data_IF_311428958370
#
_entry.id   IF_311428958370
#
_cell.length_a   1.000
_cell.length_b   1.000
_cell.length_c   1.000
_cell.angle_alpha   90.00
_cell.angle_beta   90.00
_cell.angle_gamma   90.00
#
_symmetry.space_group_name_H-M   'P 1'
#
loop_
_entity.id
_entity.type
_entity.pdbx_description
1 polymer ?
#
# COMPACT_ATOMS: atom_id res chain seq x y z
N UNK A 1 60.55 -3.68 22.94
CA UNK A 1 59.75 -4.13 24.01
C UNK A 1 58.66 -3.62 23.41
N UNK A 2 57.86 -4.63 22.82
CA UNK A 2 56.08 -4.00 22.17
C UNK A 2 54.94 -4.93 22.87
N UNK A 3 54.63 -4.72 24.08
CA UNK A 3 52.81 -5.20 24.85
C UNK A 3 52.24 -5.40 23.81
N UNK A 4 51.90 -6.74 23.99
CA UNK A 4 50.68 -7.50 23.18
C UNK A 4 49.66 -6.31 23.66
N UNK A 5 48.52 -5.81 22.45
CA UNK A 5 47.14 -5.50 22.24
C UNK A 5 46.04 -6.44 22.19
N UNK A 6 45.50 -6.73 23.49
CA UNK A 6 44.68 -7.63 23.51
C UNK A 6 43.49 -6.86 22.61
N UNK A 7 42.66 -7.50 21.75
CA UNK A 7 41.31 -7.08 21.66
C UNK A 7 40.96 -7.93 22.10
N UNK A 8 39.58 -7.51 22.60
CA UNK A 8 38.59 -7.86 23.35
C UNK A 8 37.78 -8.57 22.17
N UNK A 9 37.19 -9.56 21.74
CA UNK A 9 35.95 -10.13 20.97
C UNK A 9 34.71 -9.39 20.98
N UNK A 10 34.33 -8.34 20.38
CA UNK A 10 32.32 -7.94 21.37
C UNK A 10 31.79 -9.00 20.67
N UNK A 11 31.37 -9.70 21.51
CA UNK A 11 30.69 -10.74 21.72
C UNK A 11 29.47 -10.17 21.84
N UNK A 12 28.53 -8.96 21.47
CA UNK A 12 27.50 -8.43 21.68
C UNK A 12 26.39 -9.94 21.02
N UNK A 13 25.53 -9.63 21.81
CA UNK A 13 24.36 -10.56 21.51
C UNK A 13 23.72 -10.09 20.09
N UNK A 14 24.03 -10.95 19.01
CA UNK A 14 22.91 -11.05 17.98
C UNK A 14 21.72 -10.58 18.39
N UNK A 15 20.90 -9.60 18.26
CA UNK A 15 19.39 -9.78 18.29
C UNK A 15 19.25 -10.75 17.06
N UNK A 16 18.58 -11.57 17.00
CA UNK A 16 17.87 -12.06 16.45
C UNK A 16 16.44 -11.24 15.95
N UNK A 17 16.10 -10.20 15.37
CA UNK A 17 15.59 -9.33 14.93
C UNK A 17 14.41 -10.14 15.02
N UNK A 18 12.99 -9.90 15.88
CA UNK A 18 12.13 -11.40 15.94
C UNK A 18 11.45 -10.21 14.17
N UNK A 19 10.98 -11.61 13.24
CA UNK A 19 10.10 -10.79 11.89
C UNK A 19 8.95 -10.85 12.84
N UNK A 20 8.28 -9.79 12.34
CA UNK A 20 6.88 -9.08 12.73
C UNK A 20 5.90 -9.10 11.08
N UNK A 21 4.43 -9.73 11.48
CA UNK A 21 4.01 -9.77 10.00
C UNK A 21 3.29 -8.31 10.13
N UNK A 22 3.70 -7.60 9.37
CA UNK A 22 2.56 -6.27 9.59
C UNK A 22 1.41 -6.48 8.40
N UNK A 23 1.30 -7.31 7.75
CA UNK A 23 -0.33 -7.71 7.08
C UNK A 23 -0.45 -9.06 6.20
N UNK A 24 -0.95 -9.09 5.28
CA UNK A 24 -0.99 -9.84 4.18
C UNK A 24 -1.72 -8.90 2.72
N UNK A 25 -0.66 -8.90 1.96
CA UNK A 25 -1.46 -8.12 0.50
C UNK A 25 -1.57 -9.17 -0.62
N UNK A 26 -3.25 -8.99 -1.37
CA UNK A 26 -3.83 -9.74 -2.07
C UNK A 26 -3.70 -8.64 -3.39
N UNK A 27 -2.98 -9.49 -4.52
CA UNK A 27 -3.01 -8.94 -5.81
C UNK A 27 -4.69 -9.42 -6.66
N UNK A 28 -5.21 -8.15 -6.95
CA UNK A 28 -6.60 -8.82 -7.80
C UNK A 28 -6.43 -8.57 -9.18
N UNK A 29 -6.11 -9.01 -10.09
CA UNK A 29 -6.01 -9.10 -11.51
C UNK A 29 -7.54 -8.20 -12.65
N UNK A 30 -6.91 -7.88 -13.48
CA UNK A 30 -8.43 -6.70 -14.55
C UNK A 30 -9.47 -7.51 -14.50
N UNK A 31 -9.59 -9.02 -13.83
CA UNK A 31 -10.78 -9.43 -14.26
C UNK A 31 -11.67 -9.80 -12.58
N UNK A 32 -10.46 -9.40 -12.04
CA UNK A 32 -11.36 -9.08 -10.25
C UNK A 32 -10.99 -10.74 -9.62
N UNK A 33 -10.61 -11.16 -10.34
CA UNK A 33 -9.73 -12.66 -9.66
C UNK A 33 -8.61 -12.10 -8.69
N UNK A 34 -8.48 -13.09 -7.67
CA UNK A 34 -7.26 -12.78 -6.87
C UNK A 34 -6.03 -13.70 -7.35
N UNK A 35 -4.89 -13.40 -7.72
CA UNK A 35 -3.64 -13.96 -8.66
C UNK A 35 -2.69 -14.11 -8.21
N UNK A 36 -2.47 -13.34 -6.73
CA UNK A 36 -1.49 -13.57 -5.75
C UNK A 36 -1.63 -13.27 -3.79
N UNK A 37 -1.27 -13.57 -3.52
CA UNK A 37 -0.86 -13.28 -1.74
C UNK A 37 -0.03 -13.54 -1.25
N UNK A 38 0.85 -12.39 -0.64
CA UNK A 38 1.53 -12.88 0.00
C UNK A 38 1.73 -12.21 1.44
N UNK A 39 2.45 -12.14 2.52
CA UNK A 39 2.67 -11.52 3.54
C UNK A 39 3.83 -10.50 3.81
N UNK A 40 2.99 -9.85 4.52
CA UNK A 40 4.15 -8.41 4.24
C UNK A 40 4.97 -8.77 5.54
N UNK A 41 5.94 -8.62 6.17
CA UNK A 41 6.53 -8.59 7.33
C UNK A 41 8.00 -7.72 7.40
N UNK A 42 8.37 -7.69 8.72
CA UNK A 42 9.60 -7.04 8.88
C UNK A 42 10.65 -7.04 10.09
N UNK A 43 11.85 -7.33 10.27
CA UNK A 43 12.42 -7.04 11.53
C UNK A 43 12.05 -5.81 12.64
N UNK A 44 11.51 -4.98 11.84
CA UNK A 44 11.26 -3.31 12.91
C UNK A 44 9.39 -2.95 12.40
N UNK A 45 9.27 -2.19 13.41
CA UNK A 45 8.27 -1.49 13.42
C UNK A 45 7.90 -0.86 11.62
N UNK A 46 6.98 -0.83 10.79
CA UNK A 46 6.57 -0.26 9.60
C UNK A 46 7.08 1.67 9.36
N UNK A 47 7.40 1.22 8.29
CA UNK A 47 8.14 2.77 7.60
C UNK A 47 7.54 3.48 6.94
N UNK A 48 8.12 4.84 6.31
CA UNK A 48 7.68 5.42 5.52
C UNK A 48 8.03 4.56 3.46
N UNK A 49 9.29 4.03 4.18
CA UNK A 49 9.75 2.96 2.77
C UNK A 49 8.57 1.90 2.36
N UNK A 50 8.32 0.82 3.61
CA UNK A 50 7.28 -0.06 3.22
C UNK A 50 5.89 0.61 2.54
N UNK A 51 5.41 1.80 3.48
CA UNK A 51 4.53 2.41 2.51
C UNK A 51 4.91 2.91 1.29
N UNK A 52 5.68 3.52 0.63
CA UNK A 52 6.24 3.49 -0.56
C UNK A 52 6.21 2.17 -1.44
N UNK A 53 6.59 1.48 -0.63
CA UNK A 53 6.69 0.40 -1.44
C UNK A 53 5.14 -0.05 -1.83
N UNK A 54 4.13 -0.32 -1.33
CA UNK A 54 2.76 -0.53 -0.95
C UNK A 54 1.87 0.33 -2.50
N UNK A 55 2.63 2.16 -2.09
CA UNK A 55 1.70 2.57 -2.87
C UNK A 55 2.27 2.33 -4.20
N UNK A 56 3.72 2.05 -4.61
CA UNK A 56 4.33 1.61 -5.88
C UNK A 56 3.74 0.26 -6.60
N UNK A 57 3.60 -0.66 -5.24
CA UNK A 57 2.45 -1.89 -6.31
C UNK A 57 1.09 -1.40 -6.32
N UNK A 58 0.51 -0.81 -5.41
CA UNK A 58 -1.06 -0.77 -6.46
C UNK A 58 -0.84 0.34 -7.18
N UNK A 59 0.31 1.22 -7.87
CA UNK A 59 0.25 1.90 -8.66
C UNK A 59 0.44 1.29 -10.44
N UNK A 60 1.29 0.06 -9.81
CA UNK A 60 1.64 -0.68 -10.98
C UNK A 60 0.44 -2.02 -11.15
N UNK A 61 -0.16 -2.14 -10.63
CA UNK A 61 -1.50 -3.22 -10.29
C UNK A 61 -2.70 -1.96 -11.38
N UNK A 62 -2.73 -1.11 -10.79
CA UNK A 62 -3.79 -0.21 -11.40
C UNK A 62 -2.94 0.15 -12.51
N UNK A 63 -2.12 0.26 -13.31
CA UNK A 63 -1.59 0.64 -14.45
C UNK A 63 -1.86 -0.81 -15.49
N UNK A 64 -2.18 -1.68 -15.03
CA UNK A 64 -1.99 -3.01 -15.32
C UNK A 64 -3.51 -2.99 -15.48
N UNK A 65 -4.84 -2.27 -15.04
CA UNK A 65 -6.34 -3.21 -14.59
C UNK A 65 -6.45 -3.63 -13.50
N UNK A 66 -5.43 -3.65 -12.70
CA UNK A 66 -5.93 -4.61 -11.13
C UNK A 66 -5.82 -3.66 -10.68
N UNK A 67 -5.31 -4.60 -9.06
CA UNK A 67 -5.29 -3.31 -7.89
C UNK A 67 -4.73 -5.08 -6.54
N UNK A 68 -3.82 -4.15 -5.66
CA UNK A 68 -3.70 -5.01 -4.51
C UNK A 68 -4.56 -4.19 -3.05
N UNK A 69 -5.12 -5.45 -2.35
CA UNK A 69 -5.50 -4.97 -1.37
C UNK A 69 -4.72 -5.50 -0.10
N UNK A 70 -4.42 -4.70 0.93
CA UNK A 70 -4.05 -4.94 2.30
C UNK A 70 -5.28 -5.48 3.48
N UNK A 71 -4.94 -6.86 3.99
CA UNK A 71 -5.99 -7.12 4.92
C UNK A 71 -4.53 -7.59 5.92
N UNK A 72 -5.57 -7.69 6.92
CA UNK A 72 -4.85 -8.10 8.43
C UNK A 72 -3.95 -7.21 8.80
N UNK A 73 -3.98 -6.05 8.32
CA UNK A 73 -2.91 -5.12 8.76
C UNK A 73 -2.82 -4.98 10.24
N UNK A 74 -1.38 -4.50 10.77
CA UNK A 74 -1.08 -4.29 11.94
C UNK A 74 -1.26 -2.94 12.08
N UNK A 75 -1.55 -2.37 13.11
CA UNK A 75 -2.26 -1.39 13.54
C UNK A 75 -1.49 -0.55 13.47
N UNK A 76 0.29 -0.32 13.87
CA UNK A 76 1.33 0.46 13.70
C UNK A 76 1.12 0.93 11.90
N UNK A 77 1.02 0.01 10.74
CA UNK A 77 1.23 0.26 9.42
C UNK A 77 -0.65 0.56 8.78
N UNK A 78 -1.50 0.54 9.71
CA UNK A 78 -3.03 0.91 9.17
C UNK A 78 -2.64 2.61 9.99
N UNK A 79 -1.96 3.08 11.29
CA UNK A 79 -2.06 4.48 11.11
C UNK A 79 -1.10 4.81 10.27
N UNK A 80 0.07 4.51 10.41
CA UNK A 80 0.98 5.27 9.47
C UNK A 80 -0.14 5.61 7.52
N UNK A 81 -0.85 4.27 7.41
CA UNK A 81 -1.72 4.61 6.10
C UNK A 81 -2.41 5.25 6.18
N UNK A 82 -2.83 5.81 6.98
CA UNK A 82 -4.14 6.93 7.37
C UNK A 82 -3.52 8.21 7.39
N UNK A 83 -2.17 8.56 8.45
CA UNK A 83 -1.63 9.60 8.34
C UNK A 83 -1.14 10.22 7.16
N UNK A 84 -0.98 9.26 6.10
CA UNK A 84 -0.34 9.18 4.95
C UNK A 84 -1.38 9.60 3.30
N UNK A 85 -2.61 9.06 4.37
CA UNK A 85 -3.94 9.34 3.42
C UNK A 85 -3.89 8.08 2.21
N UNK A 86 -3.15 7.52 2.61
CA UNK A 86 -3.36 5.64 1.55
C UNK A 86 -3.47 4.59 1.80
N UNK A 87 -4.74 4.50 3.29
CA UNK A 87 -5.68 3.56 3.54
C UNK A 87 -6.52 3.45 3.05
N UNK A 88 -7.09 3.97 1.98
CA UNK A 88 -8.19 4.06 0.85
C UNK A 88 -7.78 3.01 -0.18
N UNK A 89 -6.61 3.30 -0.50
CA UNK A 89 -6.10 3.13 -2.02
C UNK A 89 -5.67 1.73 -1.75
N UNK A 90 -5.04 1.08 -0.64
CA UNK A 90 -4.61 -0.29 -0.44
C UNK A 90 -5.78 -1.02 0.12
N UNK A 91 -6.91 -0.51 1.33
CA UNK A 91 -7.63 -1.18 2.10
C UNK A 91 -9.17 -1.84 1.19
N UNK A 92 -8.71 -1.63 0.24
CA UNK A 92 -10.19 -2.35 -0.69
C UNK A 92 -11.27 -1.52 -0.40
N UNK A 93 -11.99 -0.37 -0.81
CA UNK A 93 -13.22 0.12 -1.28
C UNK A 93 -12.80 0.57 -2.38
N UNK A 94 -12.81 -0.31 -3.98
CA UNK A 94 -13.13 1.01 -5.04
C UNK A 94 -13.87 2.20 -4.49
N UNK A 95 -13.14 3.31 -5.16
CA UNK A 95 -14.33 4.52 -5.32
C UNK A 95 -15.16 3.70 -6.44
N UNK A 96 -16.39 3.50 -6.21
CA UNK A 96 -17.37 3.27 -6.92
C UNK A 96 -17.49 4.85 -8.10
N UNK A 97 -17.33 4.31 -8.99
CA UNK A 97 -16.07 5.13 -10.50
C UNK A 97 -17.25 6.54 -10.29
N UNK A 98 -16.32 7.57 -10.77
CA UNK A 98 -17.21 8.96 -10.82
C UNK A 98 -18.48 8.38 -11.86
N UNK A 99 -19.96 8.66 -10.82
CA UNK A 99 -20.67 8.80 -11.28
C UNK A 99 -20.63 10.28 -12.76
N UNK A 100 -20.45 9.71 -13.94
CA UNK A 100 -20.64 10.47 -15.04
C UNK A 100 -22.06 10.98 -14.60
N UNK A 101 -22.37 12.34 -13.75
CA UNK A 101 -23.34 13.42 -13.86
C UNK A 101 -22.93 13.55 -15.64
N UNK A 102 -24.24 12.89 -16.49
CA UNK A 102 -25.03 13.18 -17.51
C UNK A 102 -25.01 14.69 -16.83
N UNK A 103 -24.40 15.74 -17.96
CA UNK A 103 -24.33 17.14 -17.80
C UNK A 103 -25.88 16.92 -18.67
N UNK A 104 -27.11 17.37 -18.21
CA UNK A 104 -28.34 17.85 -18.69
C UNK A 104 -27.95 19.19 -19.86
N UNK A 105 -27.54 18.85 -20.56
CA UNK A 105 -27.53 20.08 -22.15
C UNK A 105 -28.64 20.53 -22.09
N UNK A 106 -28.85 21.80 -21.48
CA UNK A 106 -30.30 22.12 -21.68
C UNK A 106 -30.62 22.82 -23.14
N UNK A 107 -31.17 22.48 -23.77
CA UNK A 107 -31.87 22.43 -24.45
C UNK A 107 -32.47 23.61 -24.23
N UNK A 108 -32.62 24.94 -24.68
CA UNK A 108 -33.58 26.20 -24.94
C UNK A 108 -34.60 25.83 -25.91
N UNK A 109 -35.68 26.06 -25.57
CA UNK A 109 -36.86 25.91 -26.75
C UNK A 109 -37.17 27.01 -27.04
N UNK A 110 -36.52 28.20 -27.54
CA UNK A 110 -36.72 29.45 -28.21
C UNK A 110 -37.12 29.55 -29.60
N UNK A 111 -38.22 29.27 -29.61
CA UNK A 111 -39.38 29.47 -31.07
C UNK A 111 -38.78 29.82 -32.81
N UNK A 112 -39.67 29.59 -33.50
CA UNK A 112 -39.50 29.37 -35.02
C UNK A 112 -39.55 30.82 -35.12
N UNK A 113 -38.87 31.11 -36.44
CA UNK A 113 -39.35 31.70 -37.33
C UNK A 113 -40.20 32.33 -37.98
N UNK A 114 -40.76 34.00 -38.23
CA UNK A 114 -41.64 34.42 -38.81
C UNK A 114 -40.97 35.10 -40.22
#
# INVERSE_FOLDING_TARGET
MAGPVSSRPVTGPTHVDAVVVWGRVVLIGPTGSEVALWVLSGSAPPDLGVVEALARWQLFARRAGGSIRLCQAAMELAELLDLVGLRREVGGQPERGEQVLAVEEGVEPGDPVA
#
